data_IF_726600385465
#
_entry.id   IF_726600385465
#
_cell.length_a   1.000
_cell.length_b   1.000
_cell.length_c   1.000
_cell.angle_alpha   90.00
_cell.angle_beta   90.00
_cell.angle_gamma   90.00
#
_symmetry.space_group_name_H-M   'P 1'
#
loop_
_entity.id
_entity.type
_entity.pdbx_description
1 polymer ?
#
# COMPACT_ATOMS: atom_id res chain seq x y z
N UNK A 1 6.66 11.57 -13.60
CA UNK A 1 6.45 12.13 -12.42
C UNK A 1 5.56 12.27 -11.60
N UNK A 2 5.65 10.95 -10.74
CA UNK A 2 5.02 9.97 -9.92
C UNK A 2 5.07 10.00 -8.37
N UNK A 3 3.77 10.45 -7.69
CA UNK A 3 3.61 10.63 -6.00
C UNK A 3 3.26 8.85 -5.25
N UNK A 4 3.23 9.11 -4.18
CA UNK A 4 2.93 7.84 -3.61
C UNK A 4 2.25 8.25 -2.55
N UNK A 5 1.18 7.71 -2.21
CA UNK A 5 0.52 7.98 -0.96
C UNK A 5 -0.42 7.16 -0.78
N UNK A 6 -1.16 6.79 0.41
CA UNK A 6 -1.81 5.91 1.06
C UNK A 6 -3.50 7.03 1.01
N UNK A 7 -4.46 6.76 0.11
CA UNK A 7 -5.55 6.69 -0.02
C UNK A 7 -6.72 6.32 0.22
N UNK A 8 -8.53 6.62 0.11
CA UNK A 8 -9.50 5.42 0.14
C UNK A 8 -9.51 4.73 -1.05
N UNK A 9 -9.48 3.23 -0.73
CA UNK A 9 -9.42 2.66 -2.02
C UNK A 9 -11.00 2.12 -2.03
N UNK A 10 -10.91 1.80 -3.71
CA UNK A 10 -12.52 1.52 -4.98
C UNK A 10 -13.45 0.85 -3.51
N UNK A 11 -12.62 -0.17 -2.87
CA UNK A 11 -13.84 -1.52 -2.28
C UNK A 11 -13.96 -1.16 -0.88
N UNK A 12 -13.50 -0.07 -0.34
CA UNK A 12 -13.09 0.52 1.18
C UNK A 12 -11.81 0.35 1.28
N UNK A 13 -11.43 0.81 2.48
CA UNK A 13 -10.00 0.56 3.67
C UNK A 13 -9.31 1.46 2.91
N UNK A 14 -7.76 1.58 3.51
CA UNK A 14 -6.94 2.37 2.80
C UNK A 14 -5.94 1.38 1.99
N UNK A 15 -5.60 2.48 1.38
CA UNK A 15 -4.86 1.60 -0.02
C UNK A 15 -3.69 2.43 -0.84
N UNK A 16 -2.68 1.68 -1.40
CA UNK A 16 -1.88 2.24 -1.83
C UNK A 16 -2.27 3.01 -3.22
N UNK A 17 -1.96 4.28 -3.79
CA UNK A 17 -2.11 5.20 -4.60
C UNK A 17 -1.01 5.75 -5.04
N UNK A 18 -1.05 6.18 -6.42
CA UNK A 18 -0.06 6.29 -7.51
C UNK A 18 -0.72 7.62 -8.01
N UNK A 19 -0.14 8.54 -8.19
CA UNK A 19 -0.79 9.85 -8.85
C UNK A 19 0.32 10.44 -10.15
N UNK A 20 -0.29 10.26 -11.26
CA UNK A 20 0.87 10.71 -12.89
C UNK A 20 1.03 12.38 -12.18
N UNK A 21 2.29 12.99 -12.22
CA UNK A 21 1.48 14.25 -12.26
C UNK A 21 1.45 15.36 -13.85
N UNK A 22 1.93 14.46 -14.57
CA UNK A 22 2.11 14.66 -15.95
C UNK A 22 0.36 14.42 -16.78
N UNK A 23 -0.21 13.35 -16.24
CA UNK A 23 -1.27 13.08 -16.84
C UNK A 23 -2.39 13.61 -15.91
N UNK A 24 -1.95 13.64 -14.48
CA UNK A 24 -2.98 13.90 -13.36
C UNK A 24 -3.92 12.69 -13.00
N UNK A 25 -3.43 11.35 -13.47
CA UNK A 25 -4.32 10.40 -12.85
C UNK A 25 -3.77 9.53 -11.91
N UNK A 26 -4.82 9.09 -10.71
CA UNK A 26 -4.57 8.35 -9.88
C UNK A 26 -5.08 6.86 -9.79
N UNK A 27 -4.19 5.98 -9.22
CA UNK A 27 -4.48 4.32 -9.91
C UNK A 27 -4.22 3.84 -8.84
N UNK A 28 -4.95 3.19 -8.05
CA UNK A 28 -4.24 2.30 -7.25
C UNK A 28 -4.09 0.79 -7.18
N UNK A 29 -3.12 0.63 -6.88
CA UNK A 29 -1.59 -0.44 -6.67
C UNK A 29 -2.23 -1.45 -5.96
N UNK A 30 -2.92 -1.73 -4.96
CA UNK A 30 -3.15 -2.43 -3.88
C UNK A 30 -4.67 -2.57 -3.84
N UNK A 31 -4.98 -4.20 -3.49
CA UNK A 31 -6.40 -4.29 -3.30
C UNK A 31 -6.51 -5.36 -2.02
N UNK A 32 -6.79 -4.79 -1.18
CA UNK A 32 -6.59 -5.20 0.45
C UNK A 32 -7.37 -4.73 1.03
N UNK A 33 -9.20 -4.67 0.75
CA UNK A 33 -9.97 -3.53 1.79
C UNK A 33 -9.77 -4.07 3.01
N UNK A 34 -9.77 -5.19 3.71
CA UNK A 34 -9.96 -5.79 4.76
C UNK A 34 -8.56 -5.70 5.39
N UNK A 35 -7.83 -4.81 5.35
CA UNK A 35 -6.11 -4.71 5.98
C UNK A 35 -6.15 -3.74 5.97
N UNK A 36 -5.41 -2.76 7.09
CA UNK A 36 -4.65 -1.50 7.42
C UNK A 36 -3.56 -1.82 6.77
N UNK A 37 -3.45 -0.86 5.53
CA UNK A 37 -2.13 0.01 4.44
C UNK A 37 -1.27 1.19 5.08
N UNK A 38 -0.25 1.00 5.01
CA UNK A 38 0.47 1.74 5.64
C UNK A 38 1.66 2.05 5.36
N UNK A 39 2.64 3.47 5.37
CA UNK A 39 4.41 3.76 5.47
C UNK A 39 4.35 3.13 3.85
N UNK A 40 3.60 3.46 2.94
CA UNK A 40 4.30 3.16 1.34
C UNK A 40 5.86 3.80 0.98
N UNK A 41 6.90 2.87 0.72
CA UNK A 41 7.72 3.40 -0.30
C UNK A 41 8.18 2.83 -1.71
N UNK A 42 8.73 3.59 -2.71
CA UNK A 42 9.15 3.20 -3.79
C UNK A 42 11.03 2.37 -3.53
N UNK A 43 10.59 1.70 -4.52
CA UNK A 43 12.44 1.09 -5.23
C UNK A 43 13.21 2.33 -5.46
N UNK A 44 13.84 2.26 -5.31
CA UNK A 44 15.04 3.44 -5.91
C UNK A 44 15.18 3.57 -7.17
N UNK A 45 14.78 2.11 -8.61
CA UNK A 45 14.24 2.02 -9.75
C UNK A 45 13.20 2.35 -10.13
N UNK A 46 12.23 2.59 -9.03
CA UNK A 46 10.40 3.09 -9.43
C UNK A 46 10.04 1.95 -9.81
N UNK A 47 10.38 0.68 -9.76
CA UNK A 47 9.74 -0.57 -10.27
C UNK A 47 8.88 -0.68 -9.36
N UNK A 48 9.42 -1.03 -7.87
CA UNK A 48 8.85 -1.75 -7.09
C UNK A 48 7.54 -1.09 -5.97
N UNK A 49 6.98 -1.70 -5.16
CA UNK A 49 6.72 -0.62 -3.65
C UNK A 49 6.55 -1.72 -2.35
N UNK A 50 7.64 -1.02 -1.34
CA UNK A 50 7.14 -2.05 -0.36
C UNK A 50 6.04 -1.00 0.78
N UNK A 51 5.55 -1.98 1.82
CA UNK A 51 4.85 -1.33 2.28
C UNK A 51 3.86 -2.26 3.20
N UNK A 52 3.51 -1.67 4.63
CA UNK A 52 3.08 -2.52 5.55
C UNK A 52 1.61 -3.06 5.34
N UNK A 53 1.34 -3.78 5.71
CA UNK A 53 -0.34 -4.02 6.17
C UNK A 53 -0.37 -4.96 7.44
N UNK A 54 -1.82 -4.78 8.21
CA UNK A 54 -2.17 -5.61 9.09
C UNK A 54 -3.69 -5.42 9.58
N UNK A 55 -4.12 -5.27 10.73
CA UNK A 55 -5.80 -5.45 11.13
C UNK A 55 -5.58 -3.83 11.70
N UNK A 56 -6.92 -3.80 10.71
CA UNK A 56 -7.66 -2.57 10.87
C UNK A 56 -7.94 -2.27 12.61
N UNK A 57 -7.50 -1.12 13.04
CA UNK A 57 -7.94 -0.79 14.00
C UNK A 57 -8.95 -0.36 13.99
N UNK A 58 -9.91 -0.20 15.65
CA UNK A 58 -10.70 1.07 15.56
C UNK A 58 -9.66 2.36 15.67
N UNK A 59 -10.24 3.61 15.46
CA UNK A 59 -9.88 5.05 15.59
C UNK A 59 -8.97 5.23 16.60
N UNK A 60 -9.33 4.69 17.84
CA UNK A 60 -8.69 4.97 19.48
C UNK A 60 -7.60 4.09 19.77
N UNK A 61 -7.73 2.58 19.32
CA UNK A 61 -6.84 1.52 19.64
C UNK A 61 -5.76 1.63 18.37
N UNK A 62 -5.46 2.25 17.53
CA UNK A 62 -4.70 1.98 16.33
C UNK A 62 -4.22 1.37 15.88
N UNK A 63 -3.80 0.69 14.42
CA UNK A 63 -3.59 -0.24 13.49
C UNK A 63 -2.52 -1.10 13.82
N UNK A 64 -2.85 -2.28 14.43
CA UNK A 64 -1.37 -3.10 14.08
C UNK A 64 -0.94 -3.46 12.51
N UNK A 65 0.21 -2.93 12.20
CA UNK A 65 0.88 -3.03 11.48
C UNK A 65 1.92 -4.35 11.53
N UNK A 66 1.43 -5.63 10.70
CA UNK A 66 2.86 -6.58 10.90
C UNK A 66 3.14 -7.39 10.27
N UNK A 67 2.65 -6.97 8.73
CA UNK A 67 3.66 -7.48 7.38
C UNK A 67 4.44 -6.84 6.11
N UNK A 68 4.90 -7.11 6.35
CA UNK A 68 5.91 -5.84 5.16
C UNK A 68 5.44 -6.77 3.80
N UNK A 69 5.24 -6.10 3.04
CA UNK A 69 4.88 -6.49 1.68
C UNK A 69 5.92 -6.39 0.35
N UNK A 70 5.58 -6.25 -0.52
CA UNK A 70 6.30 -5.87 -1.98
C UNK A 70 5.66 -6.46 -3.49
N UNK A 71 4.94 -5.39 -4.22
CA UNK A 71 4.08 -5.27 -5.02
C UNK A 71 5.40 -4.48 -6.34
N UNK A 72 4.59 -4.61 -7.37
CA UNK A 72 5.20 -4.00 -8.49
C UNK A 72 3.97 -2.82 -8.75
N UNK A 73 5.09 -1.71 -9.61
CA UNK A 73 4.25 -0.52 -9.62
C UNK A 73 2.83 -0.89 -10.03
N UNK A 74 2.62 -2.00 -10.73
CA UNK A 74 1.49 -2.16 -11.86
C UNK A 74 0.41 -2.89 -10.66
N UNK A 75 0.61 -3.29 -9.68
CA UNK A 75 -0.25 -3.94 -8.76
C UNK A 75 -0.01 -5.56 -8.67
N UNK A 76 0.94 -5.50 -9.64
CA UNK A 76 1.36 -7.11 -9.97
C UNK A 76 2.01 -7.86 -9.11
N UNK A 77 2.18 -9.09 -9.28
CA UNK A 77 3.35 -9.52 -8.32
C UNK A 77 3.50 -9.94 -6.66
N UNK A 78 2.39 -9.18 -6.06
CA UNK A 78 2.42 -8.77 -4.30
C UNK A 78 2.88 -10.21 -4.23
N UNK A 79 3.97 -9.99 -2.48
CA UNK A 79 4.30 -11.03 -1.89
C UNK A 79 4.40 -10.17 -0.73
N UNK A 80 4.48 -11.46 -0.03
CA UNK A 80 5.20 -10.70 1.76
C UNK A 80 6.81 -10.92 1.76
N UNK A 81 7.08 -10.31 2.61
CA UNK A 81 8.71 -9.80 2.75
C UNK A 81 8.85 -10.48 4.36
N UNK A 82 8.01 -10.23 4.78
CA UNK A 82 8.93 -10.21 6.42
C UNK A 82 7.03 -10.48 7.31
N UNK A 83 6.81 -11.49 8.13
CA UNK A 83 5.76 -11.39 9.34
C UNK A 83 6.39 -11.27 10.64
N UNK A 84 6.16 -10.24 11.55
CA UNK A 84 6.84 -9.85 13.05
C UNK A 84 5.78 -10.88 13.46
N UNK A 85 4.82 -11.77 13.25
CA UNK A 85 3.74 -12.08 14.20
C UNK A 85 3.00 -13.73 13.51
N UNK A 86 4.33 -14.71 13.08
CA UNK A 86 4.27 -16.15 12.49
C UNK A 86 3.26 -16.94 13.53
#
# INVERSE_FOLDING_TARGET
DEFLFVGLGLEAGDEIMVWDRLTGTTEQVTSTPDLAVAFPFWSPDGQQIIYWTGTPGIADEGSTLEKLHIINRDGSGQRELLNLYP
#
